data_IF_694234535045
#
_entry.id   IF_694234535045
#
_cell.length_a   1.000
_cell.length_b   1.000
_cell.length_c   1.000
_cell.angle_alpha   90.00
_cell.angle_beta   90.00
_cell.angle_gamma   90.00
#
_symmetry.space_group_name_H-M   'P 1'
#
loop_
_entity.id
_entity.type
_entity.pdbx_description
1 polymer ?
#
# COMPACT_ATOMS: atom_id res chain seq x y z
N UNK A 1 53.49 -3.74 -26.52
CA UNK A 1 52.57 -4.17 -25.21
C UNK A 1 51.82 -3.50 -25.34
N UNK A 2 50.88 -4.14 -25.54
CA UNK A 2 48.97 -4.21 -25.85
C UNK A 2 48.61 -4.33 -24.70
N UNK A 3 47.85 -3.46 -23.93
CA UNK A 3 46.73 -3.87 -22.70
C UNK A 3 45.39 -4.08 -23.12
N UNK A 4 45.23 -5.87 -23.55
CA UNK A 4 43.86 -5.92 -23.51
C UNK A 4 43.26 -5.57 -22.57
N UNK A 5 42.22 -4.39 -22.58
CA UNK A 5 41.09 -4.25 -21.27
C UNK A 5 39.86 -4.70 -22.07
N UNK A 6 39.70 -6.19 -20.91
CA UNK A 6 38.74 -6.95 -20.67
C UNK A 6 37.34 -5.85 -20.39
N UNK A 7 36.22 -6.07 -21.46
CA UNK A 7 35.32 -5.39 -21.28
C UNK A 7 34.51 -6.42 -20.41
N UNK A 8 33.88 -5.47 -18.84
CA UNK A 8 33.11 -6.42 -17.96
C UNK A 8 31.48 -6.19 -19.13
N UNK A 9 30.46 -7.03 -19.34
CA UNK A 9 29.70 -6.71 -19.78
C UNK A 9 28.80 -6.96 -18.62
N UNK A 10 28.64 -5.30 -17.81
CA UNK A 10 27.20 -5.12 -17.11
C UNK A 10 26.12 -5.84 -17.09
N UNK A 11 25.46 -7.14 -15.89
CA UNK A 11 24.17 -7.56 -16.35
C UNK A 11 22.91 -6.66 -15.62
N UNK A 12 22.08 -6.61 -16.75
CA UNK A 12 21.17 -5.37 -15.97
C UNK A 12 20.52 -6.46 -14.92
N UNK A 13 20.49 -6.40 -13.44
CA UNK A 13 19.39 -6.42 -12.79
C UNK A 13 18.01 -5.73 -12.94
N UNK A 14 17.11 -6.63 -13.39
CA UNK A 14 15.56 -6.17 -13.16
C UNK A 14 15.41 -5.69 -11.61
N UNK A 15 15.31 -4.98 -11.34
CA UNK A 15 14.41 -5.21 -10.14
C UNK A 15 13.14 -5.98 -10.04
N UNK A 16 12.73 -7.04 -9.62
CA UNK A 16 11.59 -7.76 -9.28
C UNK A 16 10.96 -6.53 -8.49
N UNK A 17 9.48 -6.22 -9.02
CA UNK A 17 8.95 -4.70 -8.89
C UNK A 17 7.89 -5.65 -7.45
N UNK A 18 8.28 -5.37 -6.34
CA UNK A 18 7.45 -6.15 -5.48
C UNK A 18 5.73 -5.42 -4.79
N UNK A 19 5.25 -6.33 -4.99
CA UNK A 19 3.74 -5.89 -4.95
C UNK A 19 3.46 -5.06 -3.29
N UNK A 20 2.00 -4.08 -3.85
CA UNK A 20 1.98 -3.16 -2.38
C UNK A 20 2.43 -3.61 -1.17
N UNK A 21 2.61 -2.80 -0.52
CA UNK A 21 2.64 -2.99 1.49
C UNK A 21 1.57 -2.23 1.83
N UNK A 22 1.45 -2.87 3.11
CA UNK A 22 0.06 -1.66 3.91
C UNK A 22 1.20 -0.67 4.24
N UNK A 23 2.15 -0.81 4.70
CA UNK A 23 2.38 0.53 5.33
C UNK A 23 2.93 1.49 4.73
N UNK A 24 3.58 1.01 3.19
CA UNK A 24 3.94 2.18 2.04
C UNK A 24 2.62 2.73 0.95
N UNK A 25 1.85 1.63 0.72
CA UNK A 25 0.89 2.57 -0.14
C UNK A 25 -0.30 2.07 0.12
N UNK A 26 -0.95 1.48 1.37
CA UNK A 26 -2.14 1.17 1.59
C UNK A 26 -2.70 2.39 2.66
N UNK A 27 -1.79 2.55 3.81
CA UNK A 27 -1.95 3.19 5.01
C UNK A 27 -2.01 4.36 4.56
N UNK A 28 -1.48 4.94 4.01
CA UNK A 28 -1.57 6.39 3.59
C UNK A 28 -2.62 7.08 3.01
N UNK A 29 -3.51 6.29 2.37
CA UNK A 29 -4.79 6.31 1.48
C UNK A 29 -5.64 6.01 2.67
N UNK A 30 -5.72 4.88 3.77
CA UNK A 30 -6.65 5.24 4.57
C UNK A 30 -6.51 6.17 5.51
N UNK A 31 -5.39 6.68 5.65
CA UNK A 31 -5.33 8.25 6.77
C UNK A 31 -5.96 9.16 5.94
N UNK A 32 -5.50 9.53 4.66
CA UNK A 32 -6.24 10.81 4.04
C UNK A 32 -7.75 10.42 3.78
N UNK A 33 -8.55 9.29 3.86
CA UNK A 33 -9.75 9.10 2.80
C UNK A 33 -10.92 8.52 3.96
N UNK A 34 -9.97 7.73 5.19
CA UNK A 34 -11.31 7.14 6.11
C UNK A 34 -10.70 7.39 7.41
N UNK A 35 -9.72 7.65 7.77
CA UNK A 35 -8.69 7.83 9.31
C UNK A 35 -9.35 9.27 10.26
N UNK A 36 -10.30 9.69 9.22
CA UNK A 36 -11.22 10.99 10.22
C UNK A 36 -12.54 10.63 10.89
N UNK A 37 -12.92 9.72 10.01
CA UNK A 37 -14.09 9.33 10.66
C UNK A 37 -13.67 7.48 11.15
N UNK A 38 -12.88 6.86 10.98
CA UNK A 38 -12.36 5.74 11.29
C UNK A 38 -11.37 5.41 12.07
N UNK A 39 -11.17 5.98 13.14
CA UNK A 39 -10.31 5.96 14.30
C UNK A 39 -10.38 5.38 15.77
N UNK A 40 -9.38 5.19 16.56
CA UNK A 40 -9.73 5.02 17.65
C UNK A 40 -10.45 6.30 18.77
N UNK A 41 -12.17 6.22 18.64
CA UNK A 41 -12.68 7.22 19.09
C UNK A 41 -13.34 7.97 18.33
N UNK A 42 -13.31 7.59 16.86
CA UNK A 42 -13.53 8.36 15.88
C UNK A 42 -15.39 7.95 15.82
N UNK A 43 -15.92 8.71 15.01
CA UNK A 43 -17.70 8.08 14.60
C UNK A 43 -17.57 7.33 13.94
N UNK A 44 -16.59 6.62 13.25
CA UNK A 44 -16.88 5.20 12.61
C UNK A 44 -17.00 4.05 13.65
N UNK A 45 -17.71 3.18 13.22
CA UNK A 45 -17.78 1.75 14.21
C UNK A 45 -16.37 0.93 14.77
N UNK A 46 -15.88 1.24 13.25
CA UNK A 46 -14.00 0.62 13.59
C UNK A 46 -13.03 1.37 13.27
N UNK A 47 -11.88 1.45 13.77
CA UNK A 47 -10.58 1.80 13.43
C UNK A 47 -10.04 1.10 12.38
N UNK A 48 -9.64 1.80 11.05
CA UNK A 48 -8.85 1.66 10.33
C UNK A 48 -6.98 1.74 10.02
N UNK A 49 -7.05 2.19 11.26
CA UNK A 49 -4.87 2.73 11.44
C UNK A 49 -4.36 1.31 11.65
N UNK A 50 -4.60 0.60 12.39
CA UNK A 50 -4.21 -0.73 12.60
C UNK A 50 -3.89 -1.44 11.35
N UNK A 51 -2.84 -2.49 10.62
CA UNK A 51 -3.01 -3.01 9.31
C UNK A 51 -3.97 -4.35 9.91
N UNK A 52 -3.95 -4.84 11.27
CA UNK A 52 -4.79 -5.99 11.45
C UNK A 52 -5.99 -5.78 11.24
N UNK A 53 -6.53 -4.17 11.75
CA UNK A 53 -8.14 -3.98 11.49
C UNK A 53 -7.98 -3.27 10.00
N UNK A 54 -7.62 -3.17 9.19
CA UNK A 54 -7.92 -2.86 7.89
C UNK A 54 -7.50 -4.25 7.27
N UNK A 55 -7.00 -5.07 7.35
CA UNK A 55 -6.67 -6.39 7.31
C UNK A 55 -8.21 -7.36 7.40
N UNK A 56 -8.43 -7.04 8.37
CA UNK A 56 -9.87 -8.17 8.55
C UNK A 56 -11.33 -7.64 7.67
N UNK A 57 -11.13 -6.70 7.24
CA UNK A 57 -12.07 -5.53 6.49
C UNK A 57 -11.85 -5.53 5.39
N UNK A 58 -10.85 -5.66 4.40
CA UNK A 58 -10.30 -5.58 3.07
C UNK A 58 -11.43 -5.83 2.29
N UNK A 59 -11.74 -6.80 2.28
CA UNK A 59 -12.92 -7.37 1.29
C UNK A 59 -14.02 -6.28 1.51
N UNK A 60 -14.72 -5.88 2.65
CA UNK A 60 -15.86 -4.73 2.80
C UNK A 60 -15.50 -3.57 2.32
N UNK A 61 -14.27 -3.02 2.32
CA UNK A 61 -13.83 -1.34 1.71
C UNK A 61 -13.61 -1.84 0.31
N UNK A 62 -13.26 -2.93 -0.17
CA UNK A 62 -13.22 -3.00 -1.51
C UNK A 62 -14.39 -2.97 -2.52
N UNK A 63 -15.60 -3.51 -1.56
CA UNK A 63 -17.04 -3.94 -1.69
C UNK A 63 -17.45 -2.37 -1.82
N UNK A 64 -17.41 -1.37 -0.54
CA UNK A 64 -18.16 -0.34 -0.26
C UNK A 64 -17.74 1.27 -1.41
N UNK A 65 -16.37 0.88 -1.52
CA UNK A 65 -15.63 1.89 -2.40
C UNK A 65 -15.77 1.74 -3.58
N UNK A 66 -16.04 0.50 -4.44
CA UNK A 66 -15.96 0.40 -5.85
C UNK A 66 -17.71 0.45 -5.63
N UNK A 67 -18.65 0.82 -4.89
CA UNK A 67 -19.79 1.20 -5.07
C UNK A 67 -20.39 2.93 -4.41
N UNK A 68 -18.99 3.26 -4.49
CA UNK A 68 -18.90 4.65 -3.93
C UNK A 68 -19.89 5.13 -2.65
N UNK A 69 -20.46 4.25 -1.87
CA UNK A 69 -20.86 4.07 -0.53
C UNK A 69 -20.04 4.78 0.38
N UNK A 70 -19.24 4.56 0.27
CA UNK A 70 -17.78 5.05 0.98
C UNK A 70 -16.71 5.66 0.63
N UNK A 71 -15.63 6.77 0.90
CA UNK A 71 -16.15 7.22 1.94
C UNK A 71 -17.03 8.13 1.54
N UNK A 72 -18.66 8.47 2.24
CA UNK A 72 -19.40 9.58 1.80
C UNK A 72 -19.64 10.57 1.47
#
# INVERSE_FOLDING_TARGET
MRYVVAALCAIPVSALAAGPTFSHDVAPILYRECASCHRPSGVGPFSLIAWQDAAKRAKSIAAVTARRYMPP
#
